data_IF_472560727927
#
_entry.id   IF_472560727927
#
_cell.length_a   1.000
_cell.length_b   1.000
_cell.length_c   1.000
_cell.angle_alpha   90.00
_cell.angle_beta   90.00
_cell.angle_gamma   90.00
#
_symmetry.space_group_name_H-M   'P 1'
#
loop_
_entity.id
_entity.type
_entity.pdbx_description
1 polymer ?
#
# COMPACT_ATOMS: atom_id res chain seq x y z
N UNK A 1 -2.00 -28.80 7.70
CA UNK A 1 -0.78 -27.15 7.11
C UNK A 1 -0.97 -26.73 7.52
N UNK A 2 -0.27 -26.05 8.39
CA UNK A 2 -0.10 -24.53 8.50
C UNK A 2 0.01 -23.38 7.55
N UNK A 3 -0.79 -22.50 7.01
CA UNK A 3 -0.75 -21.99 5.79
C UNK A 3 0.73 -21.32 5.66
N UNK A 4 1.57 -20.74 5.35
CA UNK A 4 2.68 -19.81 5.11
C UNK A 4 2.15 -18.45 5.22
N UNK A 5 2.66 -17.66 6.44
CA UNK A 5 2.33 -16.45 6.53
C UNK A 5 3.53 -15.79 5.92
N UNK A 6 3.68 -14.43 5.43
CA UNK A 6 4.67 -13.86 4.57
C UNK A 6 4.31 -12.47 5.84
N UNK A 7 5.33 -11.81 5.89
CA UNK A 7 5.82 -10.92 6.33
C UNK A 7 5.54 -9.41 5.70
N UNK A 8 5.49 -8.41 6.12
CA UNK A 8 5.79 -6.78 5.58
C UNK A 8 7.46 -6.79 4.85
N UNK A 9 8.05 -7.23 6.02
CA UNK A 9 9.37 -7.39 5.56
C UNK A 9 10.22 -8.23 4.52
N UNK A 10 9.09 -9.48 4.64
CA UNK A 10 9.76 -10.18 3.78
C UNK A 10 8.91 -10.12 2.37
N UNK A 11 7.84 -9.33 2.32
CA UNK A 11 7.31 -9.00 1.16
C UNK A 11 8.08 -7.98 0.33
N UNK A 12 7.93 -6.70 0.94
CA UNK A 12 9.12 -5.61 0.70
C UNK A 12 10.46 -5.78 -0.22
N UNK A 13 11.10 -7.06 0.43
CA UNK A 13 12.37 -7.32 0.24
C UNK A 13 12.13 -8.34 -1.51
N UNK A 14 11.26 -8.74 -1.31
CA UNK A 14 10.97 -9.45 -2.38
C UNK A 14 10.64 -8.61 -3.65
N UNK A 15 9.95 -7.93 -3.25
CA UNK A 15 9.76 -6.52 -4.14
C UNK A 15 11.11 -6.04 -4.91
N UNK A 16 11.51 -5.62 -3.86
CA UNK A 16 13.00 -5.07 -4.00
C UNK A 16 13.63 -5.99 -5.15
N UNK A 17 13.52 -7.09 -4.99
CA UNK A 17 14.81 -8.52 -5.74
C UNK A 17 14.00 -8.17 -7.24
N UNK A 18 12.87 -8.29 -7.10
CA UNK A 18 12.12 -8.50 -8.60
C UNK A 18 12.57 -6.94 -9.34
N UNK A 19 12.29 -5.90 -8.35
CA UNK A 19 12.89 -4.57 -9.27
C UNK A 19 14.57 -4.78 -9.60
N UNK A 20 15.27 -5.27 -8.59
CA UNK A 20 16.78 -5.65 -9.22
C UNK A 20 17.28 -6.50 -10.48
N UNK A 21 15.96 -7.65 -9.78
CA UNK A 21 16.12 -9.30 -10.94
C UNK A 21 15.04 -9.61 -11.09
N UNK A 22 14.32 -8.85 -12.15
CA UNK A 22 12.99 -8.73 -12.56
C UNK A 22 12.99 -10.26 -13.92
N UNK A 23 11.58 -11.07 -12.92
CA UNK A 23 11.04 -12.17 -13.81
C UNK A 23 10.04 -11.84 -14.94
N UNK A 24 11.14 -11.98 -16.34
CA UNK A 24 9.88 -11.37 -17.32
C UNK A 24 8.70 -12.27 -17.41
N UNK A 25 7.46 -10.91 -17.38
CA UNK A 25 5.85 -11.69 -17.58
C UNK A 25 5.20 -11.94 -16.54
N UNK A 26 6.22 -12.27 -14.87
CA UNK A 26 5.62 -11.84 -13.89
C UNK A 26 4.56 -10.27 -13.42
N UNK A 27 4.12 -10.40 -12.50
CA UNK A 27 2.97 -8.89 -12.37
C UNK A 27 4.30 -8.13 -11.53
N UNK A 28 4.60 -8.07 -10.88
CA UNK A 28 5.47 -7.32 -10.36
C UNK A 28 6.50 -7.04 -11.73
N UNK A 29 7.20 -7.57 -12.35
CA UNK A 29 7.78 -6.97 -13.90
C UNK A 29 6.93 -6.30 -14.44
N UNK A 30 5.60 -6.30 -14.85
CA UNK A 30 5.09 -5.34 -15.42
C UNK A 30 4.96 -4.43 -15.13
N UNK A 31 4.77 -4.18 -13.65
CA UNK A 31 4.08 -2.79 -12.90
C UNK A 31 5.28 -2.00 -13.22
N UNK A 32 6.59 -2.28 -13.07
CA UNK A 32 7.92 -1.81 -12.98
C UNK A 32 8.16 -1.75 -14.45
N UNK A 33 7.77 -2.34 -15.49
CA UNK A 33 8.18 -2.33 -16.98
C UNK A 33 6.96 -1.18 -17.43
N UNK A 34 5.52 -0.70 -16.46
CA UNK A 34 4.46 0.16 -17.37
C UNK A 34 5.16 1.76 -16.55
N UNK A 35 6.00 1.26 -15.42
CA UNK A 35 6.00 2.87 -14.68
C UNK A 35 5.29 2.99 -13.30
N UNK A 36 5.73 4.61 -13.03
CA UNK A 36 4.98 5.31 -12.23
C UNK A 36 3.69 4.91 -12.16
N UNK A 37 2.87 5.52 -13.82
CA UNK A 37 1.65 5.97 -13.64
C UNK A 37 0.57 4.72 -13.59
N UNK A 38 1.18 3.85 -13.80
CA UNK A 38 0.89 2.69 -13.95
C UNK A 38 0.29 2.04 -12.26
N UNK A 39 1.78 2.05 -11.26
CA UNK A 39 1.54 2.13 -10.17
C UNK A 39 0.85 2.60 -9.28
N UNK A 40 0.41 4.06 -9.88
CA UNK A 40 -0.39 4.44 -8.99
C UNK A 40 -1.65 4.60 -9.53
N UNK A 41 -2.22 4.14 -10.66
CA UNK A 41 -3.42 3.92 -11.17
C UNK A 41 -3.83 2.70 -9.87
N UNK A 42 -3.10 1.78 -9.78
CA UNK A 42 -3.66 0.29 -8.76
C UNK A 42 -3.23 0.97 -7.48
N UNK A 43 -2.87 1.94 -7.28
CA UNK A 43 -2.73 2.19 -5.50
C UNK A 43 -4.15 3.09 -4.77
N UNK A 44 -4.49 3.74 -6.56
CA UNK A 44 -6.19 4.39 -6.57
C UNK A 44 -6.93 3.76 -6.48
N UNK A 45 -7.05 2.51 -7.29
CA UNK A 45 -7.81 1.44 -7.54
C UNK A 45 -7.93 0.63 -6.42
N UNK A 46 -6.64 0.57 -5.89
CA UNK A 46 -7.24 -0.38 -4.18
C UNK A 46 -7.71 0.79 -3.30
N UNK A 47 -7.75 1.46 -3.36
CA UNK A 47 -8.05 2.34 -2.13
C UNK A 47 -9.78 2.48 -2.40
N UNK A 48 -9.78 2.55 -3.65
CA UNK A 48 -11.15 2.53 -3.97
C UNK A 48 -11.91 1.74 -3.54
N UNK A 49 -11.68 0.26 -3.94
CA UNK A 49 -11.79 -1.14 -4.13
C UNK A 49 -12.01 -1.41 -1.99
N UNK A 50 -11.19 -0.62 -1.23
CA UNK A 50 -11.26 -1.00 0.20
C UNK A 50 -12.29 0.13 0.98
N UNK A 51 -12.50 1.28 0.03
CA UNK A 51 -13.44 2.04 0.89
C UNK A 51 -14.77 1.18 0.31
N UNK A 52 -15.15 0.65 -0.89
CA UNK A 52 -16.24 0.35 -0.79
C UNK A 52 -16.42 -1.42 -0.46
N UNK A 53 -15.56 -2.33 -0.12
CA UNK A 53 -15.75 -3.15 0.61
C UNK A 53 -15.88 -3.18 2.31
N UNK A 54 -15.24 -1.90 2.65
CA UNK A 54 -15.53 -1.60 4.31
C UNK A 54 -16.81 -1.29 4.45
N UNK A 55 -18.14 -0.92 3.43
CA UNK A 55 -19.23 -0.98 3.36
C UNK A 55 -20.31 -2.04 3.58
N UNK A 56 -19.65 -3.18 2.74
CA UNK A 56 -19.99 -3.96 2.86
C UNK A 56 -19.94 -5.17 3.55
N UNK A 57 -20.94 -5.98 4.18
CA UNK A 57 -20.95 -7.54 5.29
C UNK A 57 -19.84 -8.26 4.64
N UNK A 58 -18.79 -8.21 4.37
CA UNK A 58 -17.82 -8.98 3.61
C UNK A 58 -16.79 -8.40 4.44
N UNK A 59 -16.19 -9.06 5.34
CA UNK A 59 -14.83 -9.21 5.75
C UNK A 59 -13.87 -9.95 4.59
N UNK A 60 -13.89 -11.03 4.03
CA UNK A 60 -13.31 -11.18 3.46
C UNK A 60 -12.86 -10.17 1.99
N UNK A 61 -13.39 -10.22 1.58
CA UNK A 61 -13.58 -8.80 0.08
C UNK A 61 -12.56 -7.68 1.18
N UNK A 62 -12.66 -7.20 2.27
CA UNK A 62 -12.38 -6.43 2.82
C UNK A 62 -10.32 -6.50 2.92
N UNK A 63 -10.15 -7.37 3.58
CA UNK A 63 -8.93 -8.44 3.89
C UNK A 63 -8.37 -8.71 2.38
N UNK A 64 -9.09 -8.94 1.52
CA UNK A 64 -8.42 -9.05 0.35
C UNK A 64 -7.79 -7.51 -0.47
N UNK A 65 -8.48 -6.58 -0.34
CA UNK A 65 -8.63 -5.37 -0.87
C UNK A 65 -7.33 -4.50 0.22
N UNK A 66 -7.47 -4.88 1.33
CA UNK A 66 -6.49 -3.95 2.31
C UNK A 66 -4.88 -4.88 1.98
N UNK A 67 -5.17 -6.08 1.49
CA UNK A 67 -3.99 -6.88 0.86
C UNK A 67 -3.09 -6.09 -0.47
N UNK A 68 -4.24 -6.79 -1.18
CA UNK A 68 -3.95 -5.45 -2.48
C UNK A 68 -3.09 -4.11 -2.44
N UNK A 69 -4.21 -2.90 -1.80
CA UNK A 69 -3.51 -2.31 -1.26
C UNK A 69 -2.19 -2.24 -0.70
N UNK A 70 -2.09 -2.57 0.28
CA UNK A 70 -0.48 -2.96 0.74
C UNK A 70 0.68 -3.43 0.02
N UNK A 71 0.10 -4.20 -0.96
CA UNK A 71 1.18 -4.57 -1.66
C UNK A 71 1.71 -3.62 -2.93
N UNK A 72 0.20 -3.01 -3.15
CA UNK A 72 0.96 -1.92 -4.20
C UNK A 72 1.64 -0.77 -3.71
N UNK A 73 1.37 -0.21 -2.33
CA UNK A 73 1.78 0.70 -1.81
C UNK A 73 3.06 0.16 -1.67
N UNK A 74 3.72 -0.84 -0.76
CA UNK A 74 5.56 -1.47 -1.53
C UNK A 74 5.95 -1.08 -2.35
N UNK A 75 5.23 -1.94 -3.42
CA UNK A 75 5.56 -1.56 -5.13
C UNK A 75 5.88 -0.12 -4.75
N UNK A 76 5.21 0.70 -4.92
CA UNK A 76 5.41 2.12 -4.88
C UNK A 76 6.80 2.91 -4.10
N UNK A 77 6.93 2.38 -2.54
CA UNK A 77 7.80 2.62 -2.03
C UNK A 77 9.09 2.33 -2.71
N UNK A 78 9.55 1.07 -3.19
CA UNK A 78 10.40 0.60 -3.98
C UNK A 78 10.87 0.77 -5.28
N UNK A 79 9.82 1.66 -6.29
CA UNK A 79 10.30 2.46 -7.67
C UNK A 79 10.55 3.41 -6.67
N UNK A 80 9.44 4.48 -5.52
CA UNK A 80 10.35 5.84 -5.26
C UNK A 80 11.53 5.64 -4.50
N UNK A 81 12.53 4.04 -4.03
CA UNK A 81 13.31 4.29 -3.41
C UNK A 81 13.09 4.20 -1.57
N UNK A 82 12.04 4.37 -1.17
CA UNK A 82 11.62 4.88 0.22
C UNK A 82 11.69 3.40 1.04
N UNK A 83 12.38 3.37 2.29
CA UNK A 83 12.71 2.15 2.64
C UNK A 83 11.49 1.64 3.89
N UNK A 84 11.20 0.56 4.45
CA UNK A 84 10.19 0.43 5.36
C UNK A 84 10.77 1.11 6.61
N UNK A 85 11.98 1.11 6.90
CA UNK A 85 12.61 1.93 8.43
C UNK A 85 12.48 3.19 8.17
N UNK A 86 12.38 4.10 6.94
CA UNK A 86 11.55 5.35 6.70
C UNK A 86 10.11 5.53 7.18
N UNK A 87 9.44 4.66 6.92
CA UNK A 87 7.90 4.94 7.17
C UNK A 87 7.83 3.92 8.43
N UNK A 88 8.54 2.83 9.05
CA UNK A 88 8.41 2.94 10.27
C UNK A 88 8.78 3.41 11.32
N UNK A 89 9.86 4.88 10.88
CA UNK A 89 10.27 5.82 11.57
C UNK A 89 9.16 6.67 11.68
N UNK A 90 9.02 7.06 10.55
CA UNK A 90 7.68 8.21 10.88
C UNK A 90 6.46 7.66 11.52
N UNK A 91 5.74 6.06 11.24
CA UNK A 91 4.89 5.60 11.84
C UNK A 91 5.25 5.98 13.62
N UNK A 92 6.35 5.86 14.00
CA UNK A 92 6.66 5.97 15.62
C UNK A 92 6.90 7.09 15.86
N UNK A 93 7.03 7.81 15.07
CA UNK A 93 6.87 9.25 15.16
C UNK A 93 5.74 9.77 15.45
N UNK A 94 4.43 8.66 15.42
CA UNK A 94 3.18 9.24 15.67
C UNK A 94 2.50 8.87 16.85
N UNK A 95 3.21 7.98 17.38
CA UNK A 95 2.91 7.02 18.42
C UNK A 95 2.92 8.32 19.69
N UNK A 96 1.62 8.18 20.29
CA UNK A 96 1.82 9.08 21.69
C UNK A 96 1.68 10.79 21.31
N UNK A 97 1.33 10.92 20.28
CA UNK A 97 0.84 12.50 19.97
C UNK A 97 -0.74 12.20 19.56
N UNK A 98 -1.37 13.07 20.46
CA UNK A 98 -2.84 13.20 20.08
C UNK A 98 -2.98 13.98 19.28
N UNK A 99 -3.62 13.28 18.01
CA UNK A 99 -4.18 14.20 17.08
C UNK A 99 -5.05 15.53 17.84
N UNK A 100 -4.53 16.73 17.84
CA UNK A 100 -5.15 17.97 17.89
C UNK A 100 -6.37 18.31 16.84
N UNK A 101 -7.67 17.59 16.72
CA UNK A 101 -8.83 17.48 15.93
C UNK A 101 -8.91 19.19 15.91
N UNK A 102 -8.11 19.90 14.72
CA UNK A 102 -8.95 20.95 14.24
C UNK A 102 -10.28 20.94 13.15
N UNK A 103 -11.15 20.84 13.68
CA UNK A 103 -12.09 20.97 12.89
C UNK A 103 -12.08 22.01 11.52
N UNK A 104 -12.21 21.23 10.61
CA UNK A 104 -11.71 22.16 9.13
C UNK A 104 -12.99 23.00 9.25
N UNK A 105 -12.77 24.60 9.17
CA UNK A 105 -13.84 25.35 8.75
C UNK A 105 -14.85 25.00 7.85
N UNK A 106 -16.03 25.10 8.33
CA UNK A 106 -16.98 24.69 7.45
C UNK A 106 -16.76 25.83 6.30
N UNK A 107 -16.62 25.45 5.28
CA UNK A 107 -17.13 25.94 4.29
C UNK A 107 -18.13 27.19 3.60
N UNK A 108 -18.50 28.04 4.33
CA UNK A 108 -19.89 28.68 4.13
C UNK A 108 -19.55 28.96 2.92
N UNK A 109 -20.68 28.03 1.83
CA UNK A 109 -21.19 28.70 0.50
C UNK A 109 -21.44 29.67 0.26
N UNK A 110 -20.70 30.56 -0.04
CA UNK A 110 -21.71 31.57 -1.04
C UNK A 110 -23.26 31.25 -1.41
#
# INVERSE_FOLDING_TARGET
>A
MTAAKQSITELYDLIKDRQAQPIPGSYTDYLFTKGLDKILKKVGEESTEVIVAAKNPDDAAFVLEVADLTYHVLVLMVDRGITLDQIEAELASREGKMSRLKERSSINKY
#
